data_IF_217708706469
#
_entry.id   IF_217708706469
#
_cell.length_a   1.000
_cell.length_b   1.000
_cell.length_c   1.000
_cell.angle_alpha   90.00
_cell.angle_beta   90.00
_cell.angle_gamma   90.00
#
_symmetry.space_group_name_H-M   'P 1'
#
loop_
_entity.id
_entity.type
_entity.pdbx_description
1 polymer ?
#
# COMPACT_ATOMS: atom_id res chain seq x y z
N UNK A 1 -2.17 -12.41 10.46
CA UNK A 1 -3.70 -11.70 9.90
C UNK A 1 -2.79 -10.32 8.93
N UNK A 2 -2.71 -10.32 8.00
CA UNK A 2 -2.34 -9.21 6.94
C UNK A 2 -3.97 -7.65 6.86
N UNK A 3 -3.29 -6.60 7.33
CA UNK A 3 -4.27 -5.35 7.16
C UNK A 3 -4.28 -5.25 5.45
N UNK A 4 -6.09 -4.95 5.65
CA UNK A 4 -6.50 -4.87 4.28
C UNK A 4 -7.14 -2.99 4.39
N UNK A 5 -6.36 -2.69 3.16
CA UNK A 5 -6.32 -1.11 3.10
C UNK A 5 -7.37 -0.92 2.10
N UNK A 6 -8.94 -0.13 1.71
CA UNK A 6 -9.32 -0.12 0.50
C UNK A 6 -8.62 1.42 -0.12
N UNK A 7 -8.58 1.71 -1.04
CA UNK A 7 -8.13 2.50 -1.58
C UNK A 7 -8.18 2.39 -3.54
N UNK A 8 -9.12 2.38 -3.55
CA UNK A 8 -9.88 1.89 -5.32
C UNK A 8 -9.02 2.58 -6.64
N UNK A 9 -8.55 3.73 -6.32
CA UNK A 9 -8.14 4.53 -7.40
C UNK A 9 -6.53 4.11 -7.61
N UNK A 10 -5.88 3.63 -6.23
CA UNK A 10 -4.64 3.40 -6.27
C UNK A 10 -4.68 1.23 -6.52
N UNK A 11 -5.37 0.81 -6.29
CA UNK A 11 -5.36 -0.23 -6.34
C UNK A 11 -5.78 -0.70 -7.58
N UNK A 12 -6.47 -0.08 -8.72
CA UNK A 12 -6.90 -0.02 -10.25
C UNK A 12 -5.72 0.32 -10.63
N UNK A 13 -5.07 1.25 -10.68
CA UNK A 13 -3.99 1.85 -11.07
C UNK A 13 -2.52 0.75 -10.92
N UNK A 14 -2.13 0.21 -9.56
CA UNK A 14 -1.26 -0.64 -9.67
C UNK A 14 -1.81 -1.88 -10.31
N UNK A 15 -2.99 -2.93 -10.70
CA UNK A 15 -3.35 -3.67 -11.10
C UNK A 15 -3.07 -3.06 -12.86
N UNK A 16 -3.03 -1.83 -13.58
CA UNK A 16 -3.29 -1.98 -14.65
C UNK A 16 -1.59 -1.76 -15.12
N UNK A 17 -0.93 -1.33 -14.04
CA UNK A 17 1.05 -1.22 -14.57
C UNK A 17 1.81 -1.71 -14.09
N UNK A 18 1.22 -2.62 -13.30
CA UNK A 18 2.45 -3.66 -12.51
C UNK A 18 2.23 -4.86 -12.34
N UNK A 19 3.05 -5.74 -12.92
CA UNK A 19 2.72 -7.15 -12.50
C UNK A 19 3.58 -7.48 -11.35
N UNK A 20 3.34 -8.91 -10.87
CA UNK A 20 3.83 -9.35 -10.23
C UNK A 20 5.61 -9.74 -10.07
N UNK A 21 6.14 -9.49 -8.94
CA UNK A 21 7.41 -9.29 -8.71
C UNK A 21 8.10 -8.27 -9.11
N UNK A 22 7.12 -6.92 -9.76
CA UNK A 22 7.67 -6.36 -10.13
C UNK A 22 7.79 -4.89 -9.21
N UNK A 23 8.55 -3.88 -9.52
CA UNK A 23 8.58 -2.58 -8.67
C UNK A 23 7.70 -1.74 -8.61
N UNK A 24 6.94 -1.43 -7.91
CA UNK A 24 6.09 0.16 -7.86
C UNK A 24 6.15 1.05 -8.57
N UNK A 25 5.38 1.81 -9.43
CA UNK A 25 6.02 2.55 -10.31
C UNK A 25 6.71 4.02 -9.40
N UNK A 26 7.02 4.69 -10.31
CA UNK A 26 7.02 6.00 -9.46
C UNK A 26 6.43 7.38 -9.13
N UNK A 27 5.38 7.24 -10.23
CA UNK A 27 4.28 8.27 -10.08
C UNK A 27 3.13 7.36 -8.69
N UNK A 28 3.19 5.80 -8.10
CA UNK A 28 2.82 5.81 -7.15
C UNK A 28 3.54 5.74 -5.42
N UNK A 29 4.68 6.36 -5.67
CA UNK A 29 5.27 6.17 -4.78
C UNK A 29 4.57 6.85 -3.26
N UNK A 30 4.12 7.88 -3.29
CA UNK A 30 3.22 8.72 -2.22
C UNK A 30 2.37 8.19 -1.66
N UNK A 31 1.50 7.87 -2.70
CA UNK A 31 0.31 6.93 -1.89
C UNK A 31 0.71 5.51 -1.82
N UNK A 32 1.47 4.53 -2.17
CA UNK A 32 2.11 3.42 -1.42
C UNK A 32 2.96 3.75 -0.03
N UNK A 33 3.61 5.09 0.13
CA UNK A 33 4.24 5.28 1.38
C UNK A 33 2.78 5.31 2.50
N UNK A 34 1.90 6.46 2.18
CA UNK A 34 0.85 7.07 2.96
C UNK A 34 0.36 5.59 3.79
N UNK A 35 -0.05 4.26 2.67
CA UNK A 35 -0.15 3.18 3.11
C UNK A 35 0.60 2.41 4.20
N UNK A 36 2.06 2.28 3.62
CA UNK A 36 2.84 1.62 4.85
C UNK A 36 2.89 2.59 5.95
N UNK A 37 3.03 3.99 6.11
CA UNK A 37 2.87 4.80 7.44
C UNK A 37 1.75 4.24 7.74
N UNK A 38 0.20 3.93 7.72
CA UNK A 38 -1.15 3.88 8.44
C UNK A 38 -0.95 2.24 8.69
N UNK A 39 -0.38 1.34 8.04
CA UNK A 39 -0.10 -0.60 8.39
C UNK A 39 0.90 0.10 9.72
N UNK A 40 1.80 0.34 9.71
CA UNK A 40 3.28 0.52 10.46
C UNK A 40 2.76 1.26 11.73
N UNK A 41 1.87 2.13 12.21
CA UNK A 41 0.93 2.75 12.80
C UNK A 41 0.11 2.24 13.60
N UNK A 42 -0.83 1.26 12.79
CA UNK A 42 -2.08 0.42 13.61
C UNK A 42 -1.33 -1.01 13.67
N UNK A 43 0.21 -1.54 13.20
CA UNK A 43 0.35 -2.28 13.77
C UNK A 43 1.53 -2.14 15.33
N UNK A 44 2.04 -0.73 15.48
CA UNK A 44 2.44 -0.58 16.65
C UNK A 44 1.35 -0.37 17.70
N UNK A 45 0.11 0.02 17.61
CA UNK A 45 -0.84 0.27 18.38
C UNK A 45 -1.34 -1.06 18.69
N UNK A 46 -1.40 -2.30 18.04
CA UNK A 46 -1.31 -3.67 18.37
C UNK A 46 -0.52 -4.26 19.32
N UNK A 47 0.17 -3.61 19.09
CA UNK A 47 2.10 -4.53 20.69
C UNK A 47 1.47 -3.98 21.80
N UNK A 48 0.62 -2.89 22.16
CA UNK A 48 0.43 -2.18 23.31
C UNK A 48 -0.22 -3.16 23.89
#
# INVERSE_FOLDING_TARGET
>A
NIPIVENVPLARALFASVEIEESVPREHFEAVAKIIGFVLNTAKGRKR
#
